data_IF_279493176436
#
_entry.id   IF_279493176436
#
_cell.length_a   1.000
_cell.length_b   1.000
_cell.length_c   1.000
_cell.angle_alpha   90.00
_cell.angle_beta   90.00
_cell.angle_gamma   90.00
#
_symmetry.space_group_name_H-M   'P 1'
#
loop_
_entity.id
_entity.type
_entity.pdbx_description
1 polymer ?
#
# COMPACT_ATOMS: atom_id res chain seq x y z
N UNK A 1 0.98 19.06 -47.09
CA UNK A 1 0.53 17.66 -47.40
C UNK A 1 0.30 18.18 -48.49
N UNK A 2 0.82 17.21 -50.03
CA UNK A 2 0.07 17.25 -51.67
C UNK A 2 -0.04 16.19 -51.88
N UNK A 3 -0.60 15.71 -53.11
CA UNK A 3 -1.32 14.98 -53.35
C UNK A 3 0.02 14.28 -55.13
N UNK A 4 0.69 13.69 -55.03
CA UNK A 4 1.20 13.29 -55.85
C UNK A 4 1.02 12.55 -57.29
N UNK A 5 1.29 13.25 -58.70
CA UNK A 5 0.21 12.48 -59.72
C UNK A 5 1.36 11.63 -60.58
N UNK A 6 1.32 10.68 -61.15
CA UNK A 6 1.57 9.73 -61.93
C UNK A 6 2.06 10.71 -63.45
N UNK A 7 2.90 10.79 -64.60
CA UNK A 7 3.02 10.98 -65.63
C UNK A 7 1.76 11.08 -66.54
N UNK A 8 0.58 9.84 -66.33
CA UNK A 8 -0.36 9.65 -67.15
C UNK A 8 -1.83 10.37 -66.17
N UNK A 9 -1.24 11.26 -64.94
CA UNK A 9 -2.05 11.65 -64.36
C UNK A 9 -2.91 10.92 -63.14
N UNK A 10 -2.79 9.70 -63.23
CA UNK A 10 -3.33 8.94 -62.25
C UNK A 10 -2.23 9.48 -60.78
N UNK A 11 -3.49 8.87 -59.57
CA UNK A 11 -2.95 9.32 -58.27
C UNK A 11 -1.32 8.20 -57.83
N UNK A 12 -0.25 9.18 -57.35
CA UNK A 12 1.09 8.32 -57.19
C UNK A 12 1.45 8.90 -55.71
N UNK A 13 0.34 8.80 -54.66
CA UNK A 13 0.15 8.88 -53.27
C UNK A 13 0.39 10.29 -52.57
N UNK A 14 0.39 10.47 -51.34
CA UNK A 14 0.44 11.80 -50.77
C UNK A 14 1.93 12.45 -49.98
N UNK A 15 2.83 13.28 -50.20
CA UNK A 15 3.65 13.31 -49.51
C UNK A 15 3.50 14.74 -48.52
N UNK A 16 4.31 14.59 -47.45
CA UNK A 16 4.31 15.62 -46.29
C UNK A 16 5.42 15.87 -46.06
N UNK A 17 5.71 17.01 -45.14
CA UNK A 17 7.21 17.06 -44.08
C UNK A 17 6.18 17.96 -42.38
N UNK A 18 6.77 17.06 -41.38
CA UNK A 18 6.84 17.33 -39.94
C UNK A 18 7.64 18.16 -39.67
N UNK A 19 7.04 19.75 -39.49
CA UNK A 19 8.16 20.29 -38.37
C UNK A 19 8.30 20.50 -37.23
N UNK A 20 8.67 20.14 -36.19
CA UNK A 20 9.13 20.01 -34.81
C UNK A 20 9.77 20.91 -34.14
N UNK A 21 9.51 21.26 -32.88
CA UNK A 21 10.93 21.98 -32.18
C UNK A 21 11.88 21.00 -31.62
N UNK A 22 12.81 21.69 -31.73
CA UNK A 22 14.25 20.64 -31.21
C UNK A 22 14.75 20.80 -29.89
N UNK A 23 13.98 21.79 -29.24
CA UNK A 23 13.79 21.99 -27.98
C UNK A 23 12.74 21.53 -26.96
N UNK A 24 11.62 20.68 -27.87
CA UNK A 24 11.13 19.72 -26.96
C UNK A 24 11.39 18.08 -27.54
N UNK A 25 11.62 18.11 -28.81
CA UNK A 25 11.96 16.66 -29.21
C UNK A 25 12.83 16.28 -29.87
N UNK A 26 13.10 15.16 -29.70
CA UNK A 26 14.23 14.45 -30.65
C UNK A 26 13.64 13.81 -31.59
N UNK A 27 14.53 14.10 -32.76
CA UNK A 27 14.39 13.00 -33.82
C UNK A 27 14.08 11.66 -33.99
N UNK A 28 14.50 11.16 -33.12
CA UNK A 28 13.57 9.73 -32.99
C UNK A 28 12.35 9.53 -32.09
N UNK A 29 12.10 10.38 -31.93
CA UNK A 29 10.58 10.98 -30.99
C UNK A 29 9.69 11.11 -31.95
N UNK A 30 9.96 12.19 -33.17
CA UNK A 30 9.52 12.31 -34.13
C UNK A 30 8.90 11.39 -35.21
N UNK A 31 10.58 10.39 -35.57
CA UNK A 31 9.94 9.37 -36.71
C UNK A 31 9.09 8.58 -35.83
N UNK A 32 9.11 7.85 -34.67
CA UNK A 32 8.44 7.25 -33.95
C UNK A 32 6.87 7.89 -34.16
N UNK A 33 6.32 9.07 -34.01
CA UNK A 33 5.14 9.54 -33.95
C UNK A 33 5.11 9.42 -35.22
N UNK A 34 5.64 10.06 -36.21
CA UNK A 34 5.00 9.78 -37.91
C UNK A 34 4.73 8.11 -38.12
N UNK A 35 5.50 7.31 -37.94
CA UNK A 35 5.18 5.91 -38.22
C UNK A 35 3.74 5.13 -37.43
N UNK A 36 3.55 5.92 -36.23
CA UNK A 36 2.70 5.64 -35.58
C UNK A 36 0.83 6.51 -36.13
N UNK A 37 1.28 7.61 -37.02
CA UNK A 37 0.47 8.70 -37.64
C UNK A 37 0.58 7.27 -39.03
N UNK A 38 1.30 6.90 -39.94
CA UNK A 38 0.90 6.46 -40.69
C UNK A 38 -0.03 4.94 -40.88
N UNK A 39 0.82 3.95 -39.19
CA UNK A 39 -0.47 3.24 -39.30
C UNK A 39 -1.96 3.21 -39.13
N UNK A 40 -2.31 4.28 -38.19
CA UNK A 40 -3.49 4.78 -38.10
C UNK A 40 -4.26 5.04 -39.81
N UNK A 41 -3.15 6.18 -40.34
CA UNK A 41 -3.89 5.82 -41.69
C UNK A 41 -3.90 4.43 -42.79
N UNK A 42 -3.41 4.19 -42.78
CA UNK A 42 -3.03 2.33 -43.15
C UNK A 42 -4.42 2.34 -42.56
N UNK A 43 -4.77 1.48 -41.17
CA UNK A 43 -5.74 1.31 -40.92
C UNK A 43 -7.08 1.63 -41.21
N UNK A 44 -7.29 3.12 -40.96
CA UNK A 44 -8.81 3.44 -41.03
C UNK A 44 -9.15 3.67 -42.75
N UNK A 45 -7.67 3.72 -44.07
CA UNK A 45 -7.75 3.42 -44.79
C UNK A 45 -8.76 1.50 -45.34
N UNK A 46 -8.06 1.02 -44.79
CA UNK A 46 -8.52 -0.40 -44.39
C UNK A 46 -9.94 -0.74 -44.49
N UNK A 47 -10.17 -0.68 -43.08
CA UNK A 47 -11.77 -0.38 -42.63
C UNK A 47 -11.90 0.93 -42.09
N UNK A 48 -12.91 1.43 -42.82
CA UNK A 48 -13.33 3.06 -42.43
C UNK A 48 -14.61 2.60 -41.21
N UNK A 49 -15.00 1.68 -41.22
CA UNK A 49 -16.39 1.25 -40.59
C UNK A 49 -15.64 1.05 -39.03
N UNK A 50 -14.36 1.29 -39.04
CA UNK A 50 -13.78 0.79 -37.52
C UNK A 50 -13.62 2.05 -36.73
N UNK A 51 -14.23 1.67 -35.49
CA UNK A 51 -14.73 2.66 -34.52
C UNK A 51 -13.11 3.51 -33.70
N UNK A 52 -12.86 4.64 -33.88
CA UNK A 52 -11.59 5.27 -33.87
C UNK A 52 -10.57 5.16 -32.51
N UNK A 53 -12.00 4.71 -31.07
CA UNK A 53 -11.31 4.20 -30.68
C UNK A 53 -10.76 3.08 -30.09
N UNK A 54 -10.58 1.99 -30.95
CA UNK A 54 -9.89 0.39 -31.15
C UNK A 54 -8.90 0.34 -31.96
N UNK A 55 -8.64 1.30 -32.81
CA UNK A 55 -7.20 1.91 -33.76
C UNK A 55 -6.37 1.62 -32.57
N UNK A 56 -5.62 0.85 -32.78
CA UNK A 56 -3.70 0.33 -32.55
C UNK A 56 -2.84 1.79 -33.07
N UNK A 57 -2.52 2.49 -32.17
CA UNK A 57 -1.61 3.97 -32.61
C UNK A 57 0.01 2.60 -32.31
N UNK A 58 0.21 2.06 -31.67
CA UNK A 58 1.56 1.56 -31.32
C UNK A 58 1.85 0.03 -32.48
N UNK A 59 3.14 -0.20 -32.30
CA UNK A 59 3.56 -1.01 -33.41
C UNK A 59 3.48 -2.22 -32.39
N UNK A 60 3.77 -3.22 -33.01
CA UNK A 60 3.80 -4.39 -32.32
C UNK A 60 5.09 -4.91 -31.40
N UNK A 61 6.27 -3.92 -31.38
CA UNK A 61 7.77 -4.23 -30.31
C UNK A 61 7.36 -3.01 -29.50
N UNK A 62 6.26 -1.51 -30.15
CA UNK A 62 6.21 -1.29 -28.97
C UNK A 62 5.14 -1.49 -27.64
N UNK A 63 4.30 -2.18 -28.48
CA UNK A 63 2.89 -3.06 -27.63
C UNK A 63 3.52 -4.06 -26.82
N UNK A 64 4.93 -4.73 -27.65
CA UNK A 64 5.28 -5.61 -26.62
C UNK A 64 6.49 -5.25 -25.17
N UNK A 65 7.18 -4.21 -25.87
CA UNK A 65 7.82 -3.38 -24.84
C UNK A 65 7.29 -3.17 -23.95
N UNK A 66 5.97 -2.46 -23.69
CA UNK A 66 4.84 -1.95 -23.00
C UNK A 66 4.68 -3.00 -22.08
N UNK A 67 3.96 -4.35 -22.53
CA UNK A 67 2.78 -5.11 -21.77
C UNK A 67 3.74 -6.08 -21.16
N UNK A 68 5.14 -6.61 -21.75
CA UNK A 68 5.40 -7.64 -21.43
C UNK A 68 6.78 -7.45 -20.60
N UNK A 69 8.12 -6.83 -21.93
CA UNK A 69 9.31 -6.49 -21.31
C UNK A 69 9.19 -5.56 -19.90
N UNK A 70 8.28 -4.51 -20.10
CA UNK A 70 8.22 -3.86 -18.79
C UNK A 70 7.86 -4.42 -17.54
N UNK A 71 6.79 -5.05 -17.83
CA UNK A 71 5.55 -6.29 -16.55
C UNK A 71 6.50 -7.03 -16.53
N UNK A 72 7.47 -7.56 -17.06
CA UNK A 72 8.33 -8.74 -16.48
C UNK A 72 8.98 -8.74 -15.04
N UNK A 73 8.48 -8.66 -14.15
CA UNK A 73 8.88 -8.03 -12.82
C UNK A 73 8.29 -9.11 -11.42
N UNK A 74 8.01 -10.77 -12.58
CA UNK A 74 7.78 -11.79 -11.43
C UNK A 74 9.11 -12.30 -10.79
N UNK A 75 8.99 -12.11 -9.78
CA UNK A 75 10.46 -12.57 -8.78
C UNK A 75 9.55 -13.19 -7.51
N UNK A 76 9.59 -14.88 -7.15
CA UNK A 76 9.37 -15.69 -6.14
C UNK A 76 9.80 -15.25 -4.69
N UNK A 77 8.37 -15.12 -4.35
CA UNK A 77 8.51 -14.44 -2.52
C UNK A 77 7.91 -15.51 -1.77
N UNK A 78 8.59 -15.59 -1.03
CA UNK A 78 8.05 -16.75 0.14
C UNK A 78 6.77 -16.02 0.72
N UNK A 79 5.72 -17.84 0.45
CA UNK A 79 4.64 -17.32 1.58
C UNK A 79 4.84 -16.99 2.86
N UNK A 80 5.50 -16.06 3.40
CA UNK A 80 5.26 -15.79 4.77
C UNK A 80 4.71 -14.35 5.49
N UNK A 81 4.11 -14.39 6.13
CA UNK A 81 3.45 -13.56 6.98
C UNK A 81 4.72 -12.14 7.21
N UNK A 82 4.48 -10.92 7.50
CA UNK A 82 5.38 -10.17 8.66
C UNK A 82 5.62 -10.56 9.57
N UNK A 83 4.56 -10.68 10.78
CA UNK A 83 5.14 -11.69 12.03
C UNK A 83 5.99 -13.02 11.82
N UNK A 84 6.05 -13.80 10.50
CA UNK A 84 6.87 -14.86 10.83
C UNK A 84 7.96 -14.94 10.51
N UNK A 85 8.11 -13.46 9.60
CA UNK A 85 9.50 -12.91 8.84
C UNK A 85 10.31 -12.51 10.34
N UNK A 86 9.27 -11.42 11.19
CA UNK A 86 10.02 -11.22 12.08
C UNK A 86 10.82 -11.99 13.08
N UNK A 87 9.60 -13.06 13.29
CA UNK A 87 10.01 -13.90 14.66
C UNK A 87 11.38 -14.64 14.12
N UNK A 88 11.27 -15.34 12.91
CA UNK A 88 12.46 -15.65 12.02
C UNK A 88 13.64 -14.92 12.64
N UNK A 89 13.76 -13.76 12.23
CA UNK A 89 14.68 -12.49 12.33
C UNK A 89 15.41 -12.98 14.01
N UNK A 90 14.11 -12.41 14.93
CA UNK A 90 14.08 -12.43 16.03
C UNK A 90 14.77 -14.02 16.68
N UNK A 91 14.42 -14.93 16.56
CA UNK A 91 15.44 -16.11 16.51
C UNK A 91 16.62 -16.07 16.34
N UNK A 92 17.23 -15.49 15.22
CA UNK A 92 18.02 -15.54 14.85
C UNK A 92 19.06 -14.77 15.29
N UNK A 93 19.01 -13.34 15.49
CA UNK A 93 19.86 -12.41 16.00
C UNK A 93 18.80 -11.72 17.19
N UNK A 94 18.93 -12.74 18.32
CA UNK A 94 18.26 -12.41 19.71
C UNK A 94 18.23 -10.80 19.97
N UNK A 95 19.95 -10.68 20.62
CA UNK A 95 20.35 -9.45 21.27
C UNK A 95 20.79 -8.30 19.99
N UNK A 96 20.71 -8.22 18.75
CA UNK A 96 20.80 -7.26 17.65
C UNK A 96 19.80 -5.93 17.74
N UNK A 97 20.74 -4.94 17.79
CA UNK A 97 19.66 -3.78 17.92
C UNK A 97 18.73 -3.99 16.51
N UNK A 98 16.89 -4.07 17.12
CA UNK A 98 16.10 -3.79 16.05
C UNK A 98 15.14 -2.37 16.17
N UNK A 99 15.26 -2.04 17.15
CA UNK A 99 14.79 -0.66 17.24
C UNK A 99 15.28 0.29 18.36
N UNK A 100 15.59 1.77 17.73
CA UNK A 100 16.42 3.24 18.07
C UNK A 100 15.03 4.14 18.47
N UNK A 101 14.77 4.76 18.94
CA UNK A 101 13.81 5.94 19.68
C UNK A 101 13.81 6.32 20.66
N UNK A 102 14.10 8.00 20.85
CA UNK A 102 14.46 8.90 22.08
C UNK A 102 15.06 8.44 23.05
N UNK A 103 16.15 7.76 22.22
CA UNK A 103 17.62 6.83 23.16
C UNK A 103 16.98 5.68 23.98
N UNK A 104 16.23 5.30 23.68
CA UNK A 104 15.89 3.90 23.64
C UNK A 104 15.89 2.87 22.70
N UNK A 105 16.73 1.64 23.32
CA UNK A 105 17.65 0.59 22.24
C UNK A 105 16.67 -0.51 22.80
N UNK A 106 16.02 -0.74 21.69
CA UNK A 106 15.10 -2.38 21.93
C UNK A 106 15.94 -3.23 21.16
N UNK A 107 16.49 -4.99 21.43
CA UNK A 107 17.06 -5.82 21.10
C UNK A 107 15.53 -6.61 19.60
N UNK A 108 15.94 -7.50 19.14
CA UNK A 108 15.04 -7.83 18.40
C UNK A 108 14.31 -9.03 19.48
N UNK A 109 15.26 -9.29 20.71
CA UNK A 109 14.60 -10.67 21.23
C UNK A 109 13.42 -9.92 22.43
N UNK A 110 13.68 -8.47 22.82
CA UNK A 110 12.77 -7.55 23.88
C UNK A 110 11.81 -7.20 22.88
N UNK A 111 12.25 -6.57 21.44
CA UNK A 111 11.13 -6.00 20.69
C UNK A 111 9.99 -7.49 20.47
N UNK A 112 10.17 -8.47 20.11
CA UNK A 112 9.64 -10.07 19.86
C UNK A 112 9.01 -9.93 21.73
N UNK A 113 9.52 -10.46 22.61
CA UNK A 113 8.87 -10.58 24.06
C UNK A 113 7.81 -8.97 23.94
N UNK A 114 8.02 -8.21 23.86
CA UNK A 114 7.05 -7.25 24.46
C UNK A 114 5.24 -7.15 23.15
N UNK A 115 5.95 -7.65 21.91
CA UNK A 115 5.12 -7.78 21.38
C UNK A 115 4.25 -8.84 21.18
N UNK A 116 4.84 -10.69 21.50
CA UNK A 116 4.16 -11.17 22.23
C UNK A 116 3.18 -11.05 23.37
N UNK A 117 3.52 -10.38 24.52
CA UNK A 117 2.74 -9.95 25.32
C UNK A 117 1.72 -9.27 24.95
N UNK A 118 1.67 -8.62 24.39
CA UNK A 118 0.20 -7.87 23.97
C UNK A 118 -0.39 -8.32 23.15
N UNK A 119 0.29 -9.05 22.07
CA UNK A 119 -0.54 -9.83 21.26
C UNK A 119 -1.64 -11.32 21.83
N UNK A 120 -1.17 -11.55 22.89
CA UNK A 120 -1.63 -12.71 23.91
C UNK A 120 -2.77 -11.74 24.45
N UNK A 121 -2.16 -10.29 25.41
CA UNK A 121 -3.64 -9.65 25.45
C UNK A 121 -4.77 -9.27 24.57
N UNK A 122 -4.23 -8.83 23.56
CA UNK A 122 -5.14 -8.42 22.55
C UNK A 122 -6.18 -9.64 22.03
N UNK A 123 -5.54 -11.15 21.82
CA UNK A 123 -6.23 -12.53 21.31
C UNK A 123 -7.18 -12.74 22.38
N UNK A 124 -7.01 -12.59 23.93
CA UNK A 124 -7.85 -12.49 25.20
C UNK A 124 -8.85 -11.38 24.88
N UNK A 125 -8.76 -10.65 24.70
CA UNK A 125 -10.05 -9.43 24.06
C UNK A 125 -10.79 -9.70 22.46
N UNK A 126 -10.43 -10.98 22.47
CA UNK A 126 -11.18 -11.14 20.86
C UNK A 126 -10.83 -10.89 19.73
N UNK A 127 -9.45 -9.99 19.81
CA UNK A 127 -8.67 -10.22 18.48
C UNK A 127 -8.34 -11.18 17.71
N UNK A 128 -8.67 -10.76 16.37
CA UNK A 128 -7.57 -12.08 15.47
C UNK A 128 -8.28 -11.89 13.88
N UNK A 129 -7.98 -12.73 13.35
CA UNK A 129 -8.34 -12.58 11.69
C UNK A 129 -9.90 -11.64 11.51
N UNK A 130 -9.25 -10.65 10.08
CA UNK A 130 -10.63 -10.16 9.42
C UNK A 130 -10.85 -8.69 10.85
N UNK A 131 -10.51 -8.99 11.80
CA UNK A 131 -10.77 -7.54 12.89
C UNK A 131 -9.65 -6.52 12.39
N UNK A 132 -10.27 -5.28 12.98
CA UNK A 132 -9.36 -4.08 13.07
C UNK A 132 -8.98 -3.57 14.61
N UNK A 133 -7.80 -3.28 14.49
CA UNK A 133 -7.19 -2.95 15.58
C UNK A 133 -6.90 -1.36 15.53
N UNK A 134 -7.20 0.18 15.83
CA UNK A 134 -6.96 1.09 15.86
C UNK A 134 -5.49 1.44 16.57
N UNK A 135 -4.84 1.95 15.80
CA UNK A 135 -3.51 2.50 16.59
C UNK A 135 -3.31 3.96 16.74
N UNK A 136 -4.20 4.76 18.02
CA UNK A 136 -4.24 6.02 17.73
C UNK A 136 -2.48 6.49 19.02
N UNK A 137 -1.55 5.89 18.84
CA UNK A 137 -0.57 6.24 19.05
C UNK A 137 0.63 7.22 18.10
N UNK A 138 1.57 8.41 19.66
CA UNK A 138 2.77 8.82 18.81
C UNK A 138 3.54 7.53 18.49
N UNK A 139 4.43 8.86 17.83
CA UNK A 139 5.78 8.06 17.44
C UNK A 139 6.92 7.36 18.50
N UNK A 140 7.02 6.08 18.86
CA UNK A 140 7.53 5.68 19.99
C UNK A 140 7.82 3.95 19.94
N UNK A 141 8.46 3.69 20.20
CA UNK A 141 8.81 1.99 20.95
C UNK A 141 7.55 1.30 20.85
N UNK A 142 6.12 2.21 21.58
CA UNK A 142 4.91 1.71 21.51
C UNK A 142 3.89 1.23 20.99
N UNK A 143 4.82 1.86 19.40
CA UNK A 143 3.99 1.95 18.10
C UNK A 143 4.42 0.91 17.25
N UNK A 144 5.37 0.86 17.54
CA UNK A 144 6.26 -0.53 16.91
C UNK A 144 5.65 -2.20 17.50
N UNK A 145 6.09 -2.06 18.67
CA UNK A 145 5.44 -3.00 20.03
C UNK A 145 3.70 -3.55 19.21
N UNK A 146 2.78 -2.16 19.59
CA UNK A 146 1.45 -2.62 19.05
C UNK A 146 1.11 -3.38 17.42
N UNK A 147 2.09 -2.35 16.38
CA UNK A 147 2.09 -2.88 15.54
C UNK A 147 2.36 -4.62 14.94
N UNK A 148 3.33 -4.85 15.89
CA UNK A 148 3.67 -6.23 15.47
C UNK A 148 2.70 -7.09 16.44
N UNK A 149 2.29 -6.32 17.36
CA UNK A 149 1.43 -7.38 18.22
C UNK A 149 0.01 -7.48 17.76
N UNK A 150 -0.86 -6.56 16.65
CA UNK A 150 -2.08 -6.61 15.83
C UNK A 150 -1.55 -7.65 14.65
N UNK A 151 -0.38 -7.70 14.05
CA UNK A 151 -0.53 -8.40 12.89
C UNK A 151 0.02 -9.79 13.36
N UNK A 152 0.55 -10.00 15.04
CA UNK A 152 0.91 -11.54 15.46
C UNK A 152 -0.89 -12.19 15.67
N UNK A 153 -1.39 -11.43 15.82
CA UNK A 153 -3.37 -12.09 16.18
C UNK A 153 -3.90 -12.15 14.81
N UNK A 154 -2.45 -11.54 13.69
CA UNK A 154 -3.67 -11.93 12.08
C UNK A 154 -4.58 -11.06 11.86
N UNK A 155 -5.01 -9.81 12.75
CA UNK A 155 -5.89 -8.47 12.61
C UNK A 155 -4.67 -7.44 11.67
N UNK A 156 -5.91 -6.70 11.02
CA UNK A 156 -5.30 -5.81 10.85
C UNK A 156 -5.22 -4.60 11.70
N UNK A 157 -3.86 -3.64 11.81
CA UNK A 157 -3.96 -2.08 12.22
C UNK A 157 -4.19 -1.01 11.62
N UNK A 158 -5.30 -0.17 11.91
CA UNK A 158 -5.70 1.19 11.83
C UNK A 158 -5.02 2.08 12.12
N UNK A 159 -4.11 3.16 11.46
CA UNK A 159 -2.97 3.78 12.38
C UNK A 159 -4.15 5.72 12.12
N UNK A 160 -4.47 5.79 13.21
CA UNK A 160 -4.69 7.06 13.86
C UNK A 160 -3.51 8.28 13.97
N UNK A 161 -3.49 9.45 13.11
CA UNK A 161 -2.77 10.24 13.61
C UNK A 161 -3.85 11.06 14.72
N UNK A 162 -3.25 11.58 15.92
CA UNK A 162 -3.64 12.45 17.23
C UNK A 162 -3.79 13.91 17.09
N UNK A 163 -3.34 14.07 15.69
CA UNK A 163 -3.11 15.49 15.51
C UNK A 163 -4.23 16.16 14.61
N UNK A 164 -5.23 14.88 14.15
CA UNK A 164 -5.90 14.91 13.05
C UNK A 164 -7.55 15.86 14.06
N UNK A 165 -8.19 16.54 13.38
CA UNK A 165 -9.34 17.23 14.11
C UNK A 165 -10.53 16.48 14.65
N UNK A 166 -11.07 16.54 15.52
CA UNK A 166 -11.64 15.43 16.31
C UNK A 166 -12.53 14.42 15.49
N UNK A 167 -13.85 15.20 14.44
CA UNK A 167 -14.25 14.67 13.69
C UNK A 167 -13.87 13.96 12.91
N UNK A 168 -12.58 14.36 11.93
CA UNK A 168 -11.91 13.00 11.45
C UNK A 168 -11.58 11.50 12.11
N UNK A 169 -11.04 11.87 13.18
CA UNK A 169 -10.65 10.88 14.00
C UNK A 169 -12.01 9.82 14.73
N UNK A 170 -13.09 10.18 14.76
CA UNK A 170 -14.09 9.55 14.87
C UNK A 170 -14.61 9.18 14.01
N UNK A 171 -14.68 10.06 12.39
CA UNK A 171 -15.47 9.25 11.04
C UNK A 171 -15.26 7.67 11.04
N UNK A 172 -13.22 8.43 11.01
CA UNK A 172 -12.41 7.05 10.94
C UNK A 172 -12.74 5.67 11.70
N UNK A 173 -12.87 5.79 13.30
CA UNK A 173 -13.29 4.75 14.34
C UNK A 173 -14.65 4.29 13.84
N UNK A 174 -16.10 5.72 13.54
CA UNK A 174 -16.78 4.80 13.02
C UNK A 174 -16.67 4.17 11.79
N UNK A 175 -16.02 4.39 10.79
CA UNK A 175 -16.34 3.87 9.57
C UNK A 175 -15.92 2.44 9.51
N UNK A 176 -14.41 2.18 10.07
CA UNK A 176 -13.83 1.28 9.93
C UNK A 176 -14.32 0.33 11.73
N UNK A 177 -15.14 0.72 12.66
CA UNK A 177 -15.44 -0.37 13.73
C UNK A 177 -14.36 -0.76 14.51
N UNK A 178 -13.39 -0.20 14.92
CA UNK A 178 -11.99 -1.46 15.24
C UNK A 178 -12.84 -1.98 16.63
N UNK A 179 -12.27 -3.47 16.14
CA UNK A 179 -12.54 -4.12 17.79
C UNK A 179 -12.26 -3.47 18.82
N UNK A 180 -10.58 -2.98 18.79
CA UNK A 180 -10.04 -2.35 19.95
C UNK A 180 -9.28 -1.12 19.15
N UNK A 181 -9.34 -0.15 20.49
CA UNK A 181 -8.05 1.33 20.27
C UNK A 181 -7.04 1.20 21.21
N UNK A 182 -5.68 0.70 20.71
CA UNK A 182 -4.46 1.26 21.15
C UNK A 182 -4.62 2.70 21.07
N UNK A 183 -3.91 3.21 23.02
CA UNK A 183 -3.65 4.25 22.88
C UNK A 183 -2.87 4.95 24.00
N UNK A 184 -2.53 6.18 24.48
CA UNK A 184 -1.88 6.66 25.20
C UNK A 184 -3.38 6.86 25.94
N UNK A 185 -3.31 7.33 27.56
CA UNK A 185 -4.09 7.96 28.41
C UNK A 185 -4.47 9.41 28.16
N UNK A 186 -3.66 10.10 27.47
CA UNK A 186 -3.86 11.65 27.45
C UNK A 186 -4.56 11.48 25.96
N UNK A 187 -4.57 10.81 24.84
CA UNK A 187 -5.77 10.90 23.46
C UNK A 187 -6.66 9.78 23.41
N UNK A 188 -7.18 9.24 24.58
CA UNK A 188 -8.06 8.36 24.77
C UNK A 188 -9.78 9.12 25.09
N UNK A 189 -9.39 10.40 25.12
CA UNK A 189 -10.87 10.82 24.77
C UNK A 189 -11.37 11.48 23.05
N UNK A 190 -10.28 10.90 22.16
CA UNK A 190 -10.35 11.59 20.89
C UNK A 190 -11.82 10.78 19.96
N UNK A 191 -12.09 9.75 20.44
CA UNK A 191 -13.43 9.05 19.71
C UNK A 191 -14.52 8.75 20.82
N UNK A 192 -15.05 7.87 20.31
CA UNK A 192 -16.79 7.76 21.06
C UNK A 192 -16.44 6.72 21.92
N UNK A 193 -17.03 7.02 23.60
CA UNK A 193 -16.89 5.93 24.49
C UNK A 193 -17.33 4.96 24.74
N UNK A 194 -17.85 4.25 23.68
CA UNK A 194 -18.45 3.02 23.13
C UNK A 194 -17.53 1.67 22.72
N UNK A 195 -16.43 2.41 22.48
CA UNK A 195 -15.23 1.92 21.56
C UNK A 195 -14.19 1.15 22.37
N UNK A 196 -13.96 -0.57 23.07
CA UNK A 196 -12.82 -0.97 23.63
C UNK A 196 -11.33 -0.26 23.29
N UNK A 197 -10.95 0.60 24.53
CA UNK A 197 -10.04 1.21 24.79
C UNK A 197 -8.87 0.50 25.45
N UNK A 198 -7.69 0.78 25.19
CA UNK A 198 -6.44 0.26 25.90
C UNK A 198 -5.54 1.37 25.67
N UNK A 199 -5.05 1.82 26.86
CA UNK A 199 -4.20 2.80 27.37
C UNK A 199 -2.59 1.86 27.76
N UNK A 200 -1.73 1.99 27.00
CA UNK A 200 -0.46 1.55 27.10
C UNK A 200 0.22 1.85 27.79
N UNK A 201 0.47 3.41 28.37
CA UNK A 201 0.46 3.73 29.38
C UNK A 201 0.23 3.86 30.98
N UNK A 202 -1.29 3.15 30.81
CA UNK A 202 -1.73 2.68 32.13
C UNK A 202 -0.64 1.67 33.15
N UNK A 203 -0.26 2.15 34.35
CA UNK A 203 0.26 1.11 35.29
C UNK A 203 -0.14 -0.53 35.65
N UNK A 204 -1.61 -0.76 35.50
CA UNK A 204 -2.33 -1.85 35.52
C UNK A 204 -2.34 -2.54 34.46
N UNK A 205 -2.19 -1.82 33.20
CA UNK A 205 -2.02 -2.91 31.95
C UNK A 205 -0.64 -3.53 31.94
N UNK A 206 0.47 -2.29 31.83
CA UNK A 206 1.46 -2.58 32.34
C UNK A 206 2.35 -4.20 32.87
N UNK A 207 1.16 -4.20 34.33
CA UNK A 207 1.49 -5.08 35.56
C UNK A 207 0.63 -6.39 34.69
N UNK A 208 -0.08 -6.37 34.02
CA UNK A 208 -1.17 -7.27 33.15
C UNK A 208 0.18 -7.97 32.25
N UNK A 209 0.44 -6.61 31.48
CA UNK A 209 1.10 -7.22 30.58
C UNK A 209 2.75 -8.18 30.73
N UNK A 210 3.15 -7.91 31.77
CA UNK A 210 4.25 -8.16 32.79
C UNK A 210 3.96 -9.86 32.54
N UNK A 211 2.88 -9.95 33.25
CA UNK A 211 2.23 -11.27 33.47
C UNK A 211 2.33 -13.02 32.40
N UNK A 212 2.05 -11.90 31.09
CA UNK A 212 1.75 -12.78 29.99
C UNK A 212 3.10 -13.58 29.56
N UNK A 213 2.86 -14.80 29.07
CA UNK A 213 3.95 -15.30 28.51
C UNK A 213 4.58 -14.93 27.27
N UNK A 214 6.02 -14.77 27.33
CA UNK A 214 6.32 -14.49 25.85
C UNK A 214 6.79 -15.15 24.65
N UNK A 215 6.67 -15.94 24.92
CA UNK A 215 6.56 -17.04 23.85
C UNK A 215 5.67 -16.37 22.19
N UNK A 216 5.55 -17.00 21.12
CA UNK A 216 4.64 -16.50 20.36
C UNK A 216 3.58 -16.96 20.38
N UNK A 217 2.48 -16.40 20.42
CA UNK A 217 1.42 -16.81 20.15
C UNK A 217 1.16 -18.24 19.05
N UNK A 218 -0.17 -19.12 19.62
CA UNK A 218 0.56 -20.11 18.61
C UNK A 218 -0.99 -19.81 17.61
N UNK A 219 -1.78 -18.71 17.16
CA UNK A 219 -2.07 -18.12 16.01
C UNK A 219 -1.06 -18.51 14.91
N UNK A 220 -1.96 -18.99 13.73
CA UNK A 220 -1.12 -19.09 12.33
C UNK A 220 -1.79 -17.80 11.30
N UNK A 221 -1.42 -16.13 11.41
CA UNK A 221 -1.95 -15.28 10.57
C UNK A 221 -2.00 -15.90 8.73
N UNK A 222 -2.62 -15.79 8.16
CA UNK A 222 -2.78 -15.86 6.41
C UNK A 222 -2.25 -14.65 5.76
N UNK A 223 -1.38 -15.00 5.01
CA UNK A 223 -0.85 -14.06 4.47
C UNK A 223 -2.28 -13.02 3.05
N UNK A 224 -3.38 -13.90 3.39
CA UNK A 224 -4.16 -13.11 2.51
C UNK A 224 -5.69 -12.58 3.16
N UNK A 225 -5.27 -12.77 4.71
CA UNK A 225 -5.54 -11.43 5.63
C UNK A 225 -5.26 -10.26 5.81
N UNK A 226 -6.13 -9.05 5.85
CA UNK A 226 -5.36 -7.41 5.91
C UNK A 226 -4.69 -7.40 7.05
N UNK A 227 -3.40 -6.81 6.47
CA UNK A 227 -2.28 -6.48 7.54
C UNK A 227 -2.87 -4.79 7.91
N UNK A 228 -3.19 -3.87 6.85
CA UNK A 228 -3.34 -2.88 7.43
C UNK A 228 -4.84 -2.37 6.50
N UNK A 229 -5.47 -0.93 7.62
CA UNK A 229 -6.42 -0.15 6.58
C UNK A 229 -5.72 0.98 7.22
N UNK A 230 -5.73 1.42 5.94
CA UNK A 230 -5.13 3.03 5.51
C UNK A 230 -6.62 4.36 5.06
N UNK A 231 -6.59 5.29 5.68
CA UNK A 231 -7.22 6.11 4.89
C UNK A 231 -6.73 7.17 3.92
N UNK A 232 -7.32 7.51 3.12
CA UNK A 232 -6.84 8.47 1.59
C UNK A 232 -7.84 9.53 1.56
N UNK A 233 -7.53 10.32 1.30
CA UNK A 233 -8.51 11.89 0.86
C UNK A 233 -9.51 10.86 -0.56
N UNK A 234 -10.35 10.91 -0.25
CA UNK A 234 -11.38 10.24 -1.07
C UNK A 234 -12.09 11.50 -1.92
N UNK A 235 -12.48 10.88 -3.34
CA UNK A 235 -12.18 12.03 -4.49
C UNK A 235 -13.62 12.44 -4.29
N UNK A 236 -14.85 11.93 -3.58
CA UNK A 236 -15.60 12.57 -2.97
C UNK A 236 -15.66 13.86 -1.53
N UNK A 237 -14.32 13.92 -1.50
CA UNK A 237 -14.33 14.75 0.09
C UNK A 237 -14.41 14.29 1.67
N UNK A 238 -15.24 12.74 1.25
CA UNK A 238 -15.14 11.85 2.09
C UNK A 238 -14.02 10.48 2.34
N UNK A 239 -13.23 10.62 3.04
CA UNK A 239 -11.82 10.10 3.55
C UNK A 239 -12.40 8.17 3.05
N UNK A 240 -11.66 7.27 2.64
CA UNK A 240 -11.78 5.59 2.37
C UNK A 240 -11.21 4.90 3.03
N UNK A 241 -10.68 4.12 3.79
CA UNK A 241 -10.31 3.03 3.97
C UNK A 241 -9.83 2.02 3.07
N UNK A 242 -8.26 1.97 2.80
CA UNK A 242 -7.74 0.88 2.08
C UNK A 242 -7.35 -0.47 2.82
N UNK A 243 -7.90 -1.25 1.97
CA UNK A 243 -7.61 -2.96 3.31
C UNK A 243 -6.11 -3.54 1.92
#
# INVERSE_FOLDING_TARGET
LAERRGDDGSPDGIVGSLTYRTDLFEQDTVTALVARLLRVLHTVTQDPTQPVASLDVLSKDERHRLLEEWNDTTTPVPRATVPELFQAQARTTPDATALIADGTHLSYGDLNTRANRLARLLIERGVGPEHIVALALPRSPDLVVALLAVLKTGAAYLPIDTNYPVDRIRFMTQDARPTLVLTHTTTQHLWNDDTPTLCLDNPTLQTQLTGHDTTDPTTTPDPAHPAYVIYTSGSTGVPKGVT
#
